data_IF_368436535071
#
_entry.id   IF_368436535071
#
_cell.length_a   1.000
_cell.length_b   1.000
_cell.length_c   1.000
_cell.angle_alpha   90.00
_cell.angle_beta   90.00
_cell.angle_gamma   90.00
#
_symmetry.space_group_name_H-M   'P 1'
#
loop_
_entity.id
_entity.type
_entity.pdbx_description
1 polymer ?
#
# COMPACT_ATOMS: atom_id res chain seq x y z
N UNK A 1 19.61 1.64 -2.15
CA UNK A 1 19.77 1.86 -0.87
C UNK A 1 19.30 -0.12 -0.59
N UNK A 2 19.31 -0.89 -0.06
CA UNK A 2 19.07 -1.68 0.58
C UNK A 2 17.04 -1.32 1.36
N UNK A 3 16.55 -1.98 0.52
CA UNK A 3 15.02 -1.94 1.15
C UNK A 3 15.27 -2.57 2.75
N UNK A 4 14.46 -1.83 3.95
CA UNK A 4 13.67 -2.95 5.02
C UNK A 4 12.47 -3.15 4.98
N UNK A 5 12.47 -4.13 5.75
CA UNK A 5 11.38 -4.61 5.38
C UNK A 5 10.70 -4.72 7.15
N UNK A 6 9.23 -4.08 7.23
CA UNK A 6 8.83 -3.98 8.63
C UNK A 6 7.53 -4.76 8.92
N UNK A 7 7.30 -5.70 10.18
CA UNK A 7 6.14 -5.74 10.25
C UNK A 7 5.02 -4.82 10.71
N UNK A 8 4.07 -4.85 10.15
CA UNK A 8 2.53 -3.72 10.15
C UNK A 8 1.04 -4.52 10.56
N UNK A 9 0.76 -4.28 11.18
CA UNK A 9 -1.01 -4.29 10.69
C UNK A 9 -1.76 -2.77 9.56
N UNK A 10 -2.45 -3.39 8.81
CA UNK A 10 -3.08 -2.14 8.38
C UNK A 10 -4.56 -1.82 8.50
N UNK A 11 -4.88 -0.53 8.90
CA UNK A 11 -5.63 -0.26 9.88
C UNK A 11 -6.72 0.94 9.22
N UNK A 12 -5.90 1.28 7.56
CA UNK A 12 -7.16 1.99 7.12
C UNK A 12 -6.65 1.52 5.29
N UNK A 13 -7.09 1.64 4.08
CA UNK A 13 -7.18 1.64 2.77
C UNK A 13 -8.32 2.75 2.09
N UNK A 14 -7.52 3.96 1.91
CA UNK A 14 -7.99 5.50 1.46
C UNK A 14 -8.38 4.77 0.05
N UNK A 15 -7.37 4.94 -0.75
CA UNK A 15 -7.69 4.36 -2.69
C UNK A 15 -7.14 3.01 -2.71
N UNK A 16 -7.48 2.86 -3.62
CA UNK A 16 -6.53 1.76 -4.26
C UNK A 16 -4.80 1.32 -4.55
N UNK A 17 -4.37 2.83 -4.09
CA UNK A 17 -2.89 2.81 -4.02
C UNK A 17 -1.87 3.38 -2.79
N UNK A 18 -3.10 3.81 -1.93
CA UNK A 18 -2.56 4.31 -0.47
C UNK A 18 -3.46 3.90 0.56
N UNK A 19 -2.60 3.30 1.37
CA UNK A 19 -2.87 2.89 2.86
C UNK A 19 -2.21 3.23 4.17
N UNK A 20 -2.79 3.04 5.05
CA UNK A 20 -2.45 3.35 6.44
C UNK A 20 -2.04 2.03 7.72
N UNK A 21 -0.72 1.73 8.03
CA UNK A 21 -0.26 1.46 8.77
C UNK A 21 -0.10 1.37 10.12
N UNK A 22 0.06 0.53 10.87
CA UNK A 22 0.55 0.74 12.21
C UNK A 22 2.32 0.07 12.19
N UNK A 23 3.11 0.50 11.84
CA UNK A 23 4.65 -0.68 11.81
C UNK A 23 5.51 -0.76 13.31
N UNK A 24 5.70 -1.97 12.96
CA UNK A 24 6.21 -2.19 14.61
C UNK A 24 7.90 -1.95 14.39
N UNK A 25 8.75 -1.41 15.02
CA UNK A 25 10.38 -0.78 14.76
C UNK A 25 10.86 -1.63 16.18
N UNK A 26 10.40 -2.30 16.34
CA UNK A 26 10.97 -3.46 17.39
C UNK A 26 10.74 -2.53 18.74
N UNK A 27 11.38 -3.26 20.28
CA UNK A 27 11.48 -2.65 21.61
C UNK A 27 9.83 -1.60 21.74
N UNK A 28 9.25 -2.33 21.63
CA UNK A 28 7.59 -2.19 21.57
C UNK A 28 7.25 -0.65 21.49
N UNK A 29 7.95 0.05 20.18
CA UNK A 29 8.07 1.17 19.84
C UNK A 29 7.12 0.86 18.30
N UNK A 30 6.46 1.59 17.66
CA UNK A 30 5.45 1.74 16.71
C UNK A 30 5.40 3.04 16.34
N UNK A 31 5.11 2.95 15.19
CA UNK A 31 4.45 4.23 14.43
C UNK A 31 3.69 3.81 13.46
N UNK A 32 2.46 5.41 12.75
CA UNK A 32 0.91 5.16 12.34
C UNK A 32 1.36 5.92 10.93
N UNK A 33 1.88 5.06 9.66
CA UNK A 33 2.59 5.83 8.95
C UNK A 33 1.42 5.28 7.45
N UNK A 34 1.53 6.72 6.28
CA UNK A 34 1.30 6.40 5.29
C UNK A 34 1.77 6.00 4.13
N UNK A 35 1.19 5.05 3.48
CA UNK A 35 2.26 4.41 2.13
C UNK A 35 1.67 4.13 0.94
N UNK A 36 2.31 4.81 -0.13
CA UNK A 36 1.80 4.25 -1.30
C UNK A 36 2.13 3.41 -2.11
N UNK A 37 1.75 2.48 -2.44
CA UNK A 37 2.10 1.37 -3.43
C UNK A 37 3.26 1.51 -4.47
N UNK A 38 3.77 1.07 -4.02
CA UNK A 38 4.96 1.42 -5.31
C UNK A 38 4.46 0.40 -6.64
N UNK A 39 5.11 0.96 -8.09
CA UNK A 39 5.13 0.42 -9.14
C UNK A 39 3.63 0.11 -9.98
N UNK A 40 3.06 0.31 -9.39
CA UNK A 40 1.22 0.70 -9.64
C UNK A 40 0.58 2.45 -9.63
N UNK A 41 -0.25 2.30 -10.48
CA UNK A 41 -1.46 3.17 -10.16
C UNK A 41 -2.65 3.12 -10.15
N UNK A 42 -3.84 3.27 -9.22
CA UNK A 42 -5.06 3.09 -9.06
C UNK A 42 -5.88 4.00 -9.92
N UNK A 43 -7.18 3.49 -10.23
CA UNK A 43 -8.35 4.78 -10.54
C UNK A 43 -8.54 5.87 -9.38
N UNK A 44 -8.64 6.94 -9.84
CA UNK A 44 -9.11 7.84 -8.56
C UNK A 44 -10.42 8.12 -7.92
N UNK A 45 -10.53 7.73 -6.65
CA UNK A 45 -12.18 7.93 -5.84
C UNK A 45 -12.46 8.92 -5.66
N UNK A 46 -11.90 10.14 -6.56
CA UNK A 46 -12.77 11.24 -6.91
C UNK A 46 -12.96 11.54 -8.60
N UNK A 47 -13.81 12.12 -9.22
CA UNK A 47 -14.22 12.79 -10.20
C UNK A 47 -14.64 11.58 -11.12
N UNK A 48 -14.43 11.26 -12.32
CA UNK A 48 -14.81 10.23 -13.24
C UNK A 48 -14.74 8.94 -12.90
N UNK A 49 -13.77 9.03 -12.76
CA UNK A 49 -12.75 7.02 -12.32
C UNK A 49 -13.17 6.80 -11.10
N UNK A 50 -14.68 7.63 -10.40
CA UNK A 50 -14.99 6.99 -9.01
C UNK A 50 -15.39 5.65 -8.91
N UNK A 51 -15.95 5.06 -9.65
CA UNK A 51 -16.76 3.73 -9.73
C UNK A 51 -15.71 2.56 -9.66
N UNK A 52 -14.26 2.56 -10.78
CA UNK A 52 -13.59 1.63 -11.04
C UNK A 52 -12.53 2.06 -9.45
N UNK A 53 -12.21 3.28 -8.96
CA UNK A 53 -11.79 3.74 -7.82
C UNK A 53 -11.84 2.67 -6.62
N UNK A 54 -13.10 3.16 -6.41
CA UNK A 54 -14.03 2.53 -5.60
C UNK A 54 -13.75 0.85 -5.00
N UNK A 55 -13.97 0.37 -6.97
CA UNK A 55 -13.63 -1.21 -6.92
C UNK A 55 -12.18 -1.57 -6.86
N UNK A 56 -11.27 -1.16 -7.04
CA UNK A 56 -10.06 -0.87 -6.26
C UNK A 56 -9.79 -1.06 -5.31
N UNK A 57 -10.25 -0.25 -4.39
CA UNK A 57 -9.88 0.43 -3.28
C UNK A 57 -10.85 -0.77 -2.12
N UNK A 58 -11.76 -1.20 -2.60
CA UNK A 58 -12.71 -2.15 -2.10
C UNK A 58 -12.24 -3.86 -2.35
N UNK A 59 -11.04 -4.29 -3.40
CA UNK A 59 -10.48 -5.31 -3.37
C UNK A 59 -8.98 -5.09 -2.70
N UNK A 60 -8.55 -3.92 -2.45
CA UNK A 60 -7.35 -3.77 -1.67
C UNK A 60 -7.88 -4.05 -0.35
N UNK A 61 -8.84 -3.48 0.41
CA UNK A 61 -9.53 -3.67 1.62
C UNK A 61 -9.43 -4.99 1.64
N UNK A 62 -10.38 -5.89 0.88
CA UNK A 62 -10.64 -7.64 1.45
C UNK A 62 -9.09 -8.45 1.24
N UNK A 63 -8.27 -8.10 0.51
CA UNK A 63 -7.06 -8.75 0.62
C UNK A 63 -6.21 -8.19 1.65
N UNK A 64 -6.05 -6.75 2.40
CA UNK A 64 -4.86 -6.28 3.78
C UNK A 64 -5.41 -5.83 4.56
N UNK A 65 -7.02 -5.59 4.67
CA UNK A 65 -7.31 -4.26 5.91
C UNK A 65 -7.37 -5.37 6.89
N UNK A 66 -7.12 -4.67 8.29
CA UNK A 66 -6.87 -5.68 9.16
C UNK A 66 -6.26 -6.43 9.57
N UNK A 67 -5.51 -7.00 8.47
CA UNK A 67 -4.11 -7.59 8.19
C UNK A 67 -2.69 -7.95 8.88
N UNK A 68 -1.99 -8.67 9.16
CA UNK A 68 -0.64 -8.54 9.38
C UNK A 68 -0.36 -8.65 8.01
N UNK A 69 0.52 -7.80 7.30
CA UNK A 69 1.87 -8.06 6.48
C UNK A 69 3.16 -7.35 7.03
N UNK A 70 3.80 -7.61 5.93
CA UNK A 70 5.64 -7.12 5.44
C UNK A 70 5.11 -6.33 4.92
N UNK A 71 5.76 -4.93 5.06
CA UNK A 71 6.28 -3.96 4.08
C UNK A 71 7.91 -3.56 3.82
N UNK A 72 8.01 -4.20 2.55
CA UNK A 72 9.21 -3.60 1.84
C UNK A 72 9.07 -1.85 1.37
N UNK A 73 10.32 -0.97 2.16
CA UNK A 73 10.73 0.10 2.07
C UNK A 73 11.80 0.42 0.54
N UNK A 74 11.06 1.07 -0.07
CA UNK A 74 11.89 1.41 -1.07
C UNK A 74 12.24 2.85 -1.70
N UNK A 75 11.75 3.73 -0.52
CA UNK A 75 12.07 5.25 -0.13
C UNK A 75 11.95 5.86 1.15
N UNK A 76 13.19 5.78 1.95
CA UNK A 76 12.81 6.24 3.34
C UNK A 76 12.75 7.77 3.78
N UNK A 77 12.67 8.49 2.25
CA UNK A 77 12.08 9.68 2.54
C UNK A 77 10.79 10.12 1.89
N UNK A 78 9.85 10.43 2.93
CA UNK A 78 8.24 10.91 2.53
C UNK A 78 8.69 11.40 1.71
N UNK A 79 7.83 11.18 0.47
CA UNK A 79 7.68 11.71 -1.03
C UNK A 79 6.81 13.54 -0.50
N UNK A 80 6.61 14.34 -1.58
CA UNK A 80 5.97 15.35 -1.29
C UNK A 80 5.03 15.58 -0.54
N UNK A 81 3.68 14.25 -0.47
CA UNK A 81 2.42 14.18 0.28
C UNK A 81 2.58 13.87 1.18
N UNK A 82 3.66 13.46 2.04
CA UNK A 82 4.01 12.70 3.29
C UNK A 82 3.95 11.52 3.96
N UNK A 83 4.11 10.50 2.80
CA UNK A 83 3.52 9.14 1.88
C UNK A 83 4.95 8.40 2.05
N UNK A 84 5.34 7.56 2.51
CA UNK A 84 6.41 6.66 2.19
C UNK A 84 5.60 5.84 1.01
N UNK A 85 6.96 5.55 0.18
CA UNK A 85 6.71 4.40 -0.86
C UNK A 85 7.44 2.88 -0.65
N UNK A 86 6.37 1.87 -1.43
CA UNK A 86 6.68 0.48 -0.54
C UNK A 86 6.03 -0.17 -1.32
N UNK A 87 6.13 -1.42 -0.79
CA UNK A 87 5.31 -2.83 -1.66
C UNK A 87 5.09 -3.69 -0.58
N UNK A 88 3.66 -4.13 -0.31
CA UNK A 88 3.41 -4.88 0.65
C UNK A 88 3.35 -6.11 0.49
N UNK A 89 3.42 -6.94 0.95
CA UNK A 89 3.50 -8.55 1.14
C UNK A 89 2.57 -9.39 2.17
N UNK A 90 1.89 -9.88 1.84
CA UNK A 90 0.69 -10.68 2.36
C UNK A 90 0.97 -12.20 2.53
N UNK A 91 1.88 -12.80 3.43
CA UNK A 91 2.55 -13.78 3.25
C UNK A 91 3.80 -13.67 2.61
N UNK A 92 3.66 -14.54 1.22
CA UNK A 92 4.76 -14.58 0.26
C UNK A 92 4.29 -14.15 -0.89
N UNK A 93 2.86 -13.43 -0.74
CA UNK A 93 2.59 -12.49 -2.09
C UNK A 93 2.62 -11.03 -2.34
N UNK A 94 3.27 -10.33 -3.39
CA UNK A 94 3.14 -9.42 -3.83
C UNK A 94 2.18 -8.08 -3.83
N UNK A 95 0.96 -7.71 -2.87
CA UNK A 95 -0.10 -7.08 -3.18
C UNK A 95 -0.37 -6.22 -4.21
N UNK A 96 0.74 -5.42 -4.64
CA UNK A 96 0.93 -4.51 -5.38
C UNK A 96 0.44 -5.27 -6.63
N UNK A 97 1.51 -6.01 -7.02
CA UNK A 97 1.11 -7.32 -7.95
C UNK A 97 -0.13 -7.77 -8.58
N UNK A 98 -0.85 -7.59 -7.49
CA UNK A 98 -2.01 -8.76 -7.53
C UNK A 98 -2.88 -7.61 -7.91
N UNK A 99 -2.82 -6.47 -7.22
CA UNK A 99 -3.73 -5.33 -7.74
C UNK A 99 -3.65 -4.89 -9.37
N UNK A 100 -2.55 -4.88 -9.93
CA UNK A 100 -2.50 -4.96 -11.26
C UNK A 100 -2.66 -6.28 -12.02
N UNK A 101 -2.14 -7.74 -11.61
CA UNK A 101 -2.55 -8.63 -12.15
C UNK A 101 -4.63 -9.23 -12.22
N UNK A 102 -5.32 -8.32 -11.13
CA UNK A 102 -6.50 -8.43 -10.99
C UNK A 102 -7.61 -7.52 -12.08
N UNK A 103 -6.41 -6.36 -12.36
CA UNK A 103 -7.37 -5.67 -13.39
C UNK A 103 -7.80 -4.02 -12.68
N UNK A 104 -7.00 -4.11 -10.88
CA UNK A 104 -7.52 -3.17 -10.58
C UNK A 104 -6.50 -1.78 -10.14
N UNK A 105 -5.75 -2.20 -10.75
CA UNK A 105 -4.45 -1.04 -11.04
C UNK A 105 -3.73 -1.45 -12.21
N UNK A 106 -3.00 -0.46 -13.02
CA UNK A 106 -2.23 -0.47 -13.69
C UNK A 106 -0.66 -0.31 -13.25
N UNK A 107 -0.13 -1.33 -14.11
CA UNK A 107 1.63 -1.07 -13.91
C UNK A 107 2.16 0.58 -14.36
N UNK A 108 3.10 1.27 -12.99
CA UNK A 108 3.62 2.38 -13.13
C UNK A 108 4.74 2.42 -13.17
N UNK A 109 6.13 2.94 -14.31
CA UNK A 109 7.69 2.50 -13.72
C UNK A 109 7.76 4.45 -13.57
N UNK A 110 8.94 4.63 -12.56
CA UNK A 110 9.01 5.77 -11.73
C UNK A 110 10.27 6.29 -11.96
#
# INVERSE_FOLDING_TARGET
>A
MKPYFYKAKIISVYDGDTVTAIIDLGFQITNKIKIRLDGINAPEIRGKQRPEGLKSRDYLRSLILDKDVIIQTLRDKKGKYGRYIGIIHLKDENVNELLVESGYAEKKEY
#
